data_IF_055603764773
#
_entry.id   IF_055603764773
#
_cell.length_a   1.000
_cell.length_b   1.000
_cell.length_c   1.000
_cell.angle_alpha   90.00
_cell.angle_beta   90.00
_cell.angle_gamma   90.00
#
_symmetry.space_group_name_H-M   'P 1'
#
loop_
_entity.id
_entity.type
_entity.pdbx_description
1 polymer ?
#
# COMPACT_ATOMS: atom_id res chain seq x y z
N UNK A 1 12.95 -3.29 6.29
CA UNK A 1 11.13 -2.18 5.80
C UNK A 1 10.04 -2.68 6.47
N UNK A 2 9.57 -2.06 7.32
CA UNK A 2 8.56 -2.69 8.42
C UNK A 2 7.63 -1.19 8.24
N UNK A 3 6.44 -1.72 7.04
CA UNK A 3 5.18 -0.55 7.03
C UNK A 3 4.04 -0.60 8.26
N UNK A 4 3.61 0.46 8.27
CA UNK A 4 2.35 1.21 9.12
C UNK A 4 1.14 1.31 9.07
N UNK A 5 0.44 0.58 8.30
CA UNK A 5 -1.16 0.95 9.15
C UNK A 5 -2.06 0.33 8.38
N UNK A 6 -2.60 -0.53 8.86
CA UNK A 6 -3.73 -0.92 9.12
C UNK A 6 -5.01 -0.86 9.77
N UNK A 7 -5.77 -0.64 9.70
CA UNK A 7 -7.08 0.02 10.61
C UNK A 7 -7.56 -1.21 11.12
N UNK A 8 -7.58 -1.90 12.35
CA UNK A 8 -8.75 -2.85 12.94
C UNK A 8 -9.77 -1.85 13.64
N UNK A 9 -10.54 -1.49 13.10
CA UNK A 9 -11.76 -0.72 14.08
C UNK A 9 -13.18 -2.24 13.00
N UNK A 10 -14.09 -1.73 14.52
CA UNK A 10 -14.74 -3.05 14.54
C UNK A 10 -16.03 -2.95 13.10
N UNK A 11 -16.01 -1.81 12.06
CA UNK A 11 -16.71 -1.16 11.03
C UNK A 11 -15.72 -1.62 9.92
N UNK A 12 -14.64 -1.73 10.14
CA UNK A 12 -13.71 -2.07 8.75
C UNK A 12 -14.11 -3.59 8.91
N UNK A 13 -13.36 -4.55 7.21
CA UNK A 13 -13.66 -5.83 7.11
C UNK A 13 -11.97 -6.14 8.02
N UNK A 14 -12.73 -6.60 9.25
CA UNK A 14 -11.87 -7.18 10.91
C UNK A 14 -10.50 -7.92 10.10
N UNK A 15 -9.77 -8.10 10.93
CA UNK A 15 -8.66 -8.80 11.05
C UNK A 15 -9.52 -10.26 11.46
N UNK A 16 -10.56 -10.38 11.87
CA UNK A 16 -11.22 -11.76 11.95
C UNK A 16 -12.12 -12.60 10.73
N UNK A 17 -11.85 -11.65 9.82
CA UNK A 17 -11.94 -13.07 8.62
C UNK A 17 -10.44 -14.12 8.45
N UNK A 18 -9.43 -13.33 9.19
CA UNK A 18 -8.46 -13.85 9.52
C UNK A 18 -8.25 -15.32 10.42
N UNK A 19 -9.27 -14.87 11.78
CA UNK A 19 -9.04 -15.92 13.11
C UNK A 19 -9.95 -16.97 12.23
N UNK A 20 -10.39 -17.36 11.20
CA UNK A 20 -10.68 -19.11 10.88
C UNK A 20 -9.63 -19.65 10.71
N UNK A 21 -8.88 -19.17 10.28
CA UNK A 21 -7.17 -19.77 10.34
C UNK A 21 -6.56 -20.11 11.86
N UNK A 22 -7.40 -21.13 12.71
CA UNK A 22 -6.53 -21.24 13.33
C UNK A 22 -5.13 -21.77 12.99
N UNK A 23 -4.11 -20.78 13.64
CA UNK A 23 -2.85 -21.33 13.76
C UNK A 23 -2.04 -22.57 14.36
N UNK A 24 -2.52 -23.74 13.65
CA UNK A 24 -2.31 -24.86 13.50
C UNK A 24 -0.67 -25.37 13.01
N UNK A 25 0.12 -24.95 13.67
CA UNK A 25 1.80 -25.21 13.48
C UNK A 25 1.67 -26.56 12.87
N UNK A 26 0.82 -27.29 11.78
CA UNK A 26 1.42 -28.21 11.00
C UNK A 26 2.45 -28.35 10.45
N UNK A 27 3.30 -28.54 11.67
CA UNK A 27 4.12 -29.80 10.96
C UNK A 27 5.15 -29.75 9.53
N UNK A 28 5.12 -28.83 9.11
CA UNK A 28 6.23 -28.88 7.54
C UNK A 28 7.28 -27.97 8.23
N UNK A 29 8.00 -28.51 8.36
CA UNK A 29 9.61 -28.09 8.57
C UNK A 29 9.81 -27.25 7.59
N UNK A 30 10.30 -25.84 8.19
CA UNK A 30 10.29 -24.76 6.97
C UNK A 30 11.71 -24.24 6.53
N UNK A 31 11.93 -25.00 5.20
CA UNK A 31 13.61 -24.65 4.63
C UNK A 31 13.82 -23.77 4.74
N UNK A 32 14.97 -22.87 5.43
CA UNK A 32 15.46 -22.24 5.72
C UNK A 32 15.85 -21.28 3.85
N UNK A 33 15.61 -20.20 3.34
CA UNK A 33 15.60 -19.64 2.36
C UNK A 33 14.24 -20.12 1.47
N UNK A 34 13.66 -19.85 2.14
CA UNK A 34 11.90 -20.00 1.15
C UNK A 34 10.91 -18.47 0.79
N UNK A 35 11.33 -17.39 1.50
CA UNK A 35 10.36 -16.35 1.32
C UNK A 35 10.79 -14.92 0.75
N UNK A 36 11.24 -15.34 -0.29
CA UNK A 36 11.61 -14.25 -1.11
C UNK A 36 10.26 -14.37 -1.89
N UNK A 37 9.27 -13.20 -1.37
CA UNK A 37 8.20 -13.23 -2.66
C UNK A 37 8.10 -11.60 -2.47
N UNK A 38 9.01 -10.53 -2.54
CA UNK A 38 8.89 -8.74 -2.74
C UNK A 38 10.30 -8.68 -2.71
N UNK A 39 10.28 -7.09 -3.11
CA UNK A 39 11.82 -6.71 -2.87
C UNK A 39 11.84 -5.23 -3.65
N UNK A 40 12.74 -4.57 -3.91
CA UNK A 40 12.59 -3.09 -4.06
C UNK A 40 13.83 -3.06 -5.54
N UNK A 41 13.72 -2.18 -6.31
CA UNK A 41 14.99 -2.06 -7.12
C UNK A 41 15.81 -1.08 -6.52
N UNK A 42 16.66 -1.57 -6.68
CA UNK A 42 18.05 -0.20 -6.51
C UNK A 42 17.73 1.06 -7.29
N UNK A 43 18.09 2.13 -6.10
CA UNK A 43 17.55 3.67 -6.81
C UNK A 43 16.44 3.91 -6.89
N UNK A 44 15.40 2.42 -6.86
CA UNK A 44 14.08 3.19 -7.35
C UNK A 44 13.77 2.82 -8.96
N UNK A 45 14.70 2.39 -9.32
CA UNK A 45 14.74 2.36 -11.24
C UNK A 45 14.51 1.20 -11.68
N UNK A 46 14.17 1.00 -12.84
CA UNK A 46 14.04 -0.05 -13.56
C UNK A 46 12.54 -0.92 -12.79
N UNK A 47 11.79 -0.78 -12.19
CA UNK A 47 10.41 -1.35 -11.52
C UNK A 47 9.46 -2.05 -12.58
N UNK A 48 9.61 -1.18 -14.12
CA UNK A 48 8.44 -1.61 -15.40
C UNK A 48 9.62 -3.25 -15.58
N UNK A 49 10.66 -3.07 -15.54
CA UNK A 49 11.23 -4.61 -15.96
C UNK A 49 11.28 -5.88 -14.87
N UNK A 50 11.93 -4.99 -13.82
CA UNK A 50 11.38 -6.02 -12.43
C UNK A 50 10.30 -6.70 -12.38
N UNK A 51 8.90 -5.74 -12.52
CA UNK A 51 7.83 -6.52 -12.26
C UNK A 51 7.25 -7.62 -13.56
N UNK A 52 8.00 -7.03 -14.72
CA UNK A 52 7.63 -8.41 -15.66
C UNK A 52 8.82 -9.78 -15.49
N UNK A 53 9.56 -9.49 -14.64
CA UNK A 53 10.55 -10.81 -14.48
C UNK A 53 10.01 -11.16 -13.27
N UNK A 54 9.40 -10.40 -11.95
CA UNK A 54 8.81 -11.01 -10.34
C UNK A 54 7.71 -12.08 -10.75
N UNK A 55 6.63 -11.29 -11.57
CA UNK A 55 5.44 -11.89 -12.18
C UNK A 55 5.51 -13.41 -12.16
N UNK A 56 6.81 -13.56 -12.98
CA UNK A 56 6.94 -15.08 -13.41
C UNK A 56 7.18 -15.91 -12.49
N UNK A 57 8.19 -15.67 -11.26
CA UNK A 57 8.98 -16.12 -10.43
C UNK A 57 7.78 -15.78 -8.92
N UNK A 58 6.67 -15.42 -9.15
CA UNK A 58 5.37 -15.86 -8.11
C UNK A 58 5.45 -14.62 -7.12
N UNK A 59 6.77 -13.77 -7.09
CA UNK A 59 6.52 -12.69 -6.13
C UNK A 59 4.77 -11.84 -5.74
N UNK A 60 4.93 -11.31 -5.01
CA UNK A 60 3.62 -10.79 -4.37
C UNK A 60 3.28 -9.37 -4.84
N UNK A 61 4.70 -8.43 -3.99
CA UNK A 61 4.74 -7.40 -4.80
C UNK A 61 6.39 -6.68 -4.84
N UNK A 62 6.48 -5.56 -5.03
CA UNK A 62 6.90 -4.61 -5.53
C UNK A 62 7.53 -3.02 -4.60
N UNK A 63 8.12 -2.64 -4.65
CA UNK A 63 8.27 -1.75 -3.45
C UNK A 63 8.95 -0.80 -4.15
N UNK A 64 8.95 -0.31 -4.99
CA UNK A 64 10.18 0.00 -6.25
C UNK A 64 9.67 1.36 -6.79
N UNK A 65 7.90 1.63 -6.41
CA UNK A 65 7.24 3.06 -7.64
C UNK A 65 7.58 4.24 -6.62
N UNK A 66 8.22 5.45 -7.49
CA UNK A 66 8.96 6.18 -6.22
C UNK A 66 7.88 7.60 -6.24
N UNK A 67 7.40 7.87 -5.60
CA UNK A 67 6.46 9.33 -5.35
C UNK A 67 4.98 9.08 -5.55
N UNK A 68 4.47 7.84 -5.69
CA UNK A 68 3.13 7.91 -5.55
C UNK A 68 2.42 8.83 -4.53
N UNK A 69 1.07 9.35 -4.42
CA UNK A 69 -0.27 9.34 -3.62
C UNK A 69 0.21 8.39 -2.44
N UNK A 70 -0.85 8.51 -1.19
CA UNK A 70 -0.83 8.22 -0.15
C UNK A 70 -2.48 7.48 -0.36
N UNK A 71 -2.49 6.85 -1.27
CA UNK A 71 -3.81 6.02 -1.45
C UNK A 71 -3.63 4.76 -1.63
N UNK A 72 -4.47 3.36 -1.51
CA UNK A 72 -4.38 2.57 -1.60
C UNK A 72 -4.01 1.45 -2.70
N UNK A 73 -3.07 0.36 -2.49
CA UNK A 73 -2.17 0.03 -3.28
C UNK A 73 -2.90 -0.77 -4.17
N UNK A 74 -2.54 -0.83 -5.77
CA UNK A 74 -2.80 -1.22 -6.36
C UNK A 74 -2.12 -2.83 -7.35
N UNK A 75 -2.42 -3.52 -8.74
CA UNK A 75 -1.96 -4.50 -9.04
C UNK A 75 -0.93 -3.98 -10.28
N UNK A 76 0.10 -4.24 -10.81
CA UNK A 76 0.58 -4.09 -12.04
C UNK A 76 1.09 -5.34 -12.38
N UNK A 77 1.01 -5.99 -13.28
CA UNK A 77 0.99 -7.34 -13.88
C UNK A 77 0.64 -8.52 -12.61
N UNK A 78 -0.40 -8.16 -11.46
CA UNK A 78 -0.31 -9.40 -10.78
C UNK A 78 0.42 -9.13 -9.07
N UNK A 79 1.07 -8.27 -9.50
CA UNK A 79 2.29 -7.99 -8.30
C UNK A 79 1.68 -6.44 -7.64
N UNK A 80 1.45 -6.84 -6.32
CA UNK A 80 1.13 -5.64 -5.63
C UNK A 80 2.45 -4.16 -5.39
N UNK A 81 1.59 -2.96 -6.01
CA UNK A 81 2.48 -2.10 -5.67
C UNK A 81 2.63 -1.51 -4.50
N UNK A 82 4.02 -1.17 -4.16
CA UNK A 82 3.80 -0.71 -2.81
C UNK A 82 4.82 0.83 -2.63
N UNK A 83 4.33 1.77 -3.08
CA UNK A 83 5.12 3.01 -3.69
C UNK A 83 5.39 3.53 -2.51
N UNK A 84 6.76 4.18 -2.52
CA UNK A 84 6.88 5.41 -1.64
C UNK A 84 6.49 6.50 -1.68
N UNK A 85 5.18 6.71 -1.21
CA UNK A 85 4.45 7.89 -1.29
C UNK A 85 4.79 8.67 -0.68
N UNK A 86 4.49 9.98 -1.35
CA UNK A 86 4.92 11.67 -0.74
C UNK A 86 4.32 11.58 0.55
N UNK A 87 4.90 12.60 1.46
CA UNK A 87 4.45 13.10 2.59
C UNK A 87 4.55 14.09 3.01
N UNK A 88 4.14 15.31 3.90
CA UNK A 88 3.88 16.72 4.14
C UNK A 88 5.35 16.89 4.87
N UNK A 89 5.64 18.30 4.41
CA UNK A 89 7.13 18.55 5.13
C UNK A 89 6.56 19.92 5.65
N UNK A 90 6.19 20.60 7.13
CA UNK A 90 5.47 21.19 7.48
C UNK A 90 6.35 22.65 6.91
N UNK A 91 5.79 23.27 6.71
CA UNK A 91 6.28 24.85 6.24
C UNK A 91 7.00 24.73 4.96
N UNK A 92 6.30 23.94 4.13
CA UNK A 92 7.29 23.89 2.47
C UNK A 92 5.98 23.59 1.68
N UNK A 93 5.36 23.85 0.37
CA UNK A 93 4.88 24.06 -0.36
C UNK A 93 5.00 23.09 -1.29
N UNK A 94 5.84 21.82 -0.89
CA UNK A 94 5.39 20.84 -1.49
C UNK A 94 6.19 19.35 -0.79
N UNK A 95 5.92 18.24 -1.04
CA UNK A 95 5.99 17.12 -0.65
C UNK A 95 7.27 16.33 -0.81
N UNK A 96 7.65 15.45 0.17
CA UNK A 96 8.33 14.63 -0.48
C UNK A 96 8.73 12.75 -0.14
N UNK A 97 9.34 12.32 -0.73
CA UNK A 97 9.04 11.10 -0.75
C UNK A 97 9.56 10.24 0.63
N UNK A 98 8.68 9.84 1.12
CA UNK A 98 8.53 8.47 2.83
C UNK A 98 10.11 8.12 2.98
N UNK A 99 11.17 8.46 2.63
CA UNK A 99 12.79 7.83 2.46
C UNK A 99 13.37 9.06 2.67
N UNK A 100 14.12 8.81 4.14
CA UNK A 100 15.55 9.28 4.73
C UNK A 100 16.33 10.26 3.74
N UNK A 101 16.79 9.57 2.36
CA UNK A 101 17.79 9.78 1.63
C UNK A 101 17.05 11.57 1.59
N UNK A 102 15.66 11.52 0.81
CA UNK A 102 15.08 12.72 0.30
C UNK A 102 14.89 13.88 1.16
N UNK A 103 15.01 13.49 2.70
CA UNK A 103 15.06 14.54 3.63
C UNK A 103 16.39 15.24 3.72
N UNK A 104 17.10 13.83 3.59
CA UNK A 104 18.76 14.21 3.69
C UNK A 104 19.41 15.10 2.14
N UNK A 105 18.96 15.09 1.03
CA UNK A 105 19.36 15.61 -0.20
C UNK A 105 18.87 17.18 -0.02
N UNK A 106 17.24 17.19 0.76
CA UNK A 106 16.44 18.54 0.85
C UNK A 106 16.74 19.06 1.82
N UNK A 107 18.17 19.01 2.58
CA UNK A 107 18.23 19.83 3.88
C UNK A 107 18.65 20.97 3.57
N UNK A 108 18.42 22.08 4.49
CA UNK A 108 18.72 23.87 4.20
C UNK A 108 20.01 23.50 3.82
N UNK A 109 20.85 24.13 2.85
CA UNK A 109 22.43 24.72 2.59
C UNK A 109 22.82 25.03 3.98
N UNK A 110 23.89 25.56 4.29
CA UNK A 110 24.45 25.99 5.37
C UNK A 110 24.13 27.83 4.64
N UNK A 111 23.90 28.48 5.96
CA UNK A 111 24.24 29.65 6.06
C UNK A 111 25.16 30.17 5.97
N UNK A 112 26.49 31.03 5.39
CA UNK A 112 27.59 31.18 5.99
C UNK A 112 27.14 31.78 7.56
N UNK A 113 28.37 31.39 8.22
CA UNK A 113 28.02 31.94 10.06
C UNK A 113 27.56 30.80 10.74
N UNK A 114 26.77 29.88 10.23
CA UNK A 114 25.74 29.05 11.44
C UNK A 114 26.54 27.99 11.03
N UNK A 115 26.67 27.05 11.89
CA UNK A 115 26.68 25.35 12.30
C UNK A 115 25.38 25.30 12.29
N UNK A 116 24.79 24.31 11.79
CA UNK A 116 22.99 23.97 11.70
C UNK A 116 23.33 22.44 12.95
N UNK A 117 22.60 22.45 14.29
CA UNK A 117 22.50 21.39 15.12
C UNK A 117 22.09 20.30 14.00
N UNK A 118 23.03 19.19 13.88
CA UNK A 118 22.48 17.99 12.72
C UNK A 118 21.71 17.08 13.83
N UNK A 119 21.37 17.54 15.28
CA UNK A 119 19.93 16.61 15.62
C UNK A 119 18.78 17.05 15.20
N UNK A 120 18.69 18.49 14.73
CA UNK A 120 17.09 18.65 14.38
C UNK A 120 17.09 18.52 12.95
N UNK A 121 18.16 18.01 12.01
CA UNK A 121 17.23 17.53 10.35
C UNK A 121 16.67 16.40 10.57
N UNK A 122 16.59 15.72 11.42
CA UNK A 122 15.67 14.53 11.29
C UNK A 122 13.86 15.59 11.83
N UNK A 123 14.14 16.39 11.84
CA UNK A 123 12.54 16.97 12.97
C UNK A 123 11.45 16.73 11.14
N UNK A 124 11.82 17.42 10.10
CA UNK A 124 11.41 17.24 9.49
C UNK A 124 10.64 16.18 8.71
N UNK A 125 10.99 14.73 8.74
CA UNK A 125 11.03 13.75 8.48
C UNK A 125 10.16 13.06 9.19
N UNK A 126 10.05 13.71 10.88
CA UNK A 126 9.53 13.03 11.76
C UNK A 126 8.03 13.68 11.88
N UNK A 127 8.05 14.86 11.66
CA UNK A 127 6.84 15.76 11.31
C UNK A 127 5.87 15.41 9.99
N UNK A 128 6.81 15.39 9.46
CA UNK A 128 6.13 14.95 7.99
C UNK A 128 5.06 13.35 7.91
N UNK A 129 6.19 12.69 8.66
CA UNK A 129 5.58 11.02 8.65
C UNK A 129 4.29 11.11 9.85
N UNK A 130 4.56 12.17 11.01
CA UNK A 130 3.19 12.53 11.77
C UNK A 130 2.10 12.97 10.92
N UNK A 131 2.26 13.77 10.29
CA UNK A 131 1.14 14.68 9.53
C UNK A 131 0.55 13.29 8.46
N UNK A 132 1.37 12.77 7.23
CA UNK A 132 1.07 11.94 6.53
C UNK A 132 0.72 10.43 7.53
N UNK A 133 0.55 10.45 8.81
CA UNK A 133 0.02 8.98 9.44
C UNK A 133 -1.46 10.00 9.85
N UNK A 134 -1.83 11.19 10.55
CA UNK A 134 -3.07 11.60 10.79
C UNK A 134 -3.80 11.98 9.69
N UNK A 135 -3.01 12.71 8.76
CA UNK A 135 -3.98 12.57 6.73
C UNK A 135 -4.68 11.36 6.80
N UNK A 136 -3.99 9.95 6.73
CA UNK A 136 -4.50 8.69 6.20
C UNK A 136 -5.29 8.38 7.72
N UNK A 137 -4.97 8.24 8.61
CA UNK A 137 -5.66 7.89 10.15
C UNK A 137 -6.61 8.26 9.84
N UNK A 138 -6.99 10.09 9.63
CA UNK A 138 -8.24 10.11 9.66
C UNK A 138 -9.14 11.00 8.29
N UNK A 139 -8.61 10.24 7.52
CA UNK A 139 -9.16 10.35 5.79
C UNK A 139 -8.92 8.83 5.80
N UNK A 140 -8.36 8.66 4.51
CA UNK A 140 -8.77 7.58 3.84
C UNK A 140 -7.95 6.33 4.13
N UNK A 141 -7.60 6.21 5.28
CA UNK A 141 -7.01 4.58 5.81
C UNK A 141 -5.74 4.22 5.19
N UNK A 142 -5.07 4.93 3.92
CA UNK A 142 -4.04 3.86 3.03
C UNK A 142 -3.33 4.00 3.82
N UNK A 143 -2.34 2.97 3.31
CA UNK A 143 -0.89 2.32 4.38
C UNK A 143 0.34 3.61 4.29
N UNK A 144 0.64 3.54 5.33
CA UNK A 144 1.92 4.31 5.06
C UNK A 144 3.41 3.56 4.92
N UNK A 145 4.18 4.02 3.83
CA UNK A 145 5.16 3.60 3.70
C UNK A 145 6.29 4.09 3.96
N UNK A 146 7.27 3.68 4.81
CA UNK A 146 8.50 4.36 4.99
C UNK A 146 9.67 3.72 4.92
N UNK A 147 10.48 4.18 3.87
CA UNK A 147 11.96 3.91 3.48
C UNK A 147 12.92 4.96 4.53
N UNK A 148 13.67 3.70 5.04
CA UNK A 148 14.85 4.19 5.53
C UNK A 148 16.10 3.58 4.95
N UNK A 149 17.43 4.04 5.52
CA UNK A 149 18.65 3.45 5.09
C UNK A 149 19.17 3.03 6.54
N UNK A 150 20.02 1.79 6.88
CA UNK A 150 20.58 1.44 8.03
C UNK A 150 21.93 2.08 8.29
N UNK A 151 21.64 3.82 7.71
CA UNK A 151 23.07 4.41 7.62
C UNK A 151 22.90 5.55 8.91
N UNK A 152 23.83 5.60 9.25
CA UNK A 152 24.36 7.08 10.42
C UNK A 152 23.98 8.65 9.95
N UNK A 153 23.88 8.97 8.99
CA UNK A 153 23.68 9.95 8.10
C UNK A 153 23.42 11.00 9.42
N UNK A 154 24.06 12.20 9.24
CA UNK A 154 23.78 13.34 9.92
C UNK A 154 23.87 12.82 11.66
N UNK A 155 24.66 11.45 12.28
CA UNK A 155 24.61 11.33 13.46
C UNK A 155 23.18 10.70 13.95
N UNK A 156 22.60 9.65 12.77
CA UNK A 156 21.18 8.83 13.07
C UNK A 156 20.31 9.63 12.87
N UNK A 157 19.95 10.77 12.74
CA UNK A 157 18.94 11.61 12.94
C UNK A 157 17.58 10.99 12.21
N UNK A 158 17.49 10.79 11.09
CA UNK A 158 16.56 10.05 10.28
C UNK A 158 16.30 8.91 11.07
N UNK A 159 17.08 7.66 11.35
CA UNK A 159 16.92 6.44 12.32
C UNK A 159 16.02 6.35 13.75
N UNK A 160 16.39 7.97 14.28
CA UNK A 160 15.70 8.30 15.68
C UNK A 160 14.07 8.93 15.40
N UNK A 161 14.49 9.72 13.73
CA UNK A 161 12.89 9.61 13.36
C UNK A 161 11.74 8.78 13.33
N UNK A 162 12.50 8.01 12.71
CA UNK A 162 11.92 6.58 12.19
C UNK A 162 10.74 5.39 13.71
N UNK A 163 12.20 5.40 14.98
CA UNK A 163 12.11 4.97 16.21
C UNK A 163 10.88 5.87 16.89
N UNK A 164 10.60 7.13 16.95
CA UNK A 164 10.18 8.25 17.27
C UNK A 164 8.67 7.76 17.01
N UNK A 165 8.53 8.03 15.43
CA UNK A 165 7.22 7.56 14.60
C UNK A 165 6.63 6.46 15.42
N UNK A 166 7.38 5.17 15.40
CA UNK A 166 6.81 4.05 15.40
C UNK A 166 6.14 3.73 17.36
N UNK A 167 7.11 4.43 17.70
CA UNK A 167 6.51 4.34 19.47
C UNK A 167 5.59 5.40 19.15
N UNK A 168 5.28 6.42 18.95
CA UNK A 168 3.74 7.22 18.38
C UNK A 168 2.81 6.65 18.30
N UNK A 169 2.99 5.69 17.06
CA UNK A 169 1.78 5.24 16.36
C UNK A 169 1.56 4.03 16.22
N UNK A 170 2.04 3.08 16.23
CA UNK A 170 1.67 2.23 16.67
C UNK A 170 0.75 1.41 17.54
N UNK A 171 1.01 1.99 18.89
CA UNK A 171 0.26 1.99 20.12
C UNK A 171 -1.22 2.54 19.39
N UNK A 172 -1.57 3.37 19.05
CA UNK A 172 -2.91 4.20 18.49
C UNK A 172 -4.00 3.01 18.19
N UNK A 173 -4.99 3.37 18.73
CA UNK A 173 -6.26 2.32 18.60
C UNK A 173 -6.62 2.33 16.73
N UNK A 174 -6.87 0.88 16.34
CA UNK A 174 -6.74 0.55 15.24
C UNK A 174 -5.47 1.48 13.97
N UNK A 175 -4.73 0.85 14.93
CA UNK A 175 -3.13 0.97 13.75
C UNK A 175 -2.59 -0.29 14.21
N UNK A 176 -1.88 -0.95 12.83
CA UNK A 176 -1.15 -2.07 12.93
C UNK A 176 0.11 -1.65 12.02
N UNK A 177 0.92 -2.10 12.92
CA UNK A 177 2.10 -2.07 12.34
C UNK A 177 3.39 -3.41 11.94
N UNK A 178 3.00 -3.51 10.71
CA UNK A 178 3.31 -4.96 10.10
C UNK A 178 4.12 -4.76 8.79
N UNK A 179 4.73 -5.94 7.97
CA UNK A 179 5.28 -6.22 7.11
C UNK A 179 4.96 -6.09 6.12
N UNK A 180 5.68 -5.70 5.17
CA UNK A 180 5.00 -5.84 3.44
C UNK A 180 4.25 -7.02 3.24
N UNK A 181 5.03 -8.36 3.54
CA UNK A 181 4.14 -9.60 3.40
C UNK A 181 2.87 -10.04 4.03
N UNK A 182 2.64 -9.35 5.11
CA UNK A 182 1.55 -9.51 6.27
C UNK A 182 0.39 -8.15 5.00
N UNK A 183 0.97 -6.80 5.10
CA UNK A 183 -0.04 -6.00 4.10
C UNK A 183 -0.66 -6.77 2.82
N UNK A 184 0.58 -7.64 1.91
CA UNK A 184 -0.39 -8.40 0.79
C UNK A 184 -0.95 -9.70 1.47
N UNK A 185 -0.85 -10.32 2.54
CA UNK A 185 -1.84 -11.08 2.73
C UNK A 185 -2.62 -10.29 3.56
N UNK A 186 -2.77 -9.67 3.91
CA UNK A 186 -4.33 -8.74 4.46
C UNK A 186 -5.03 -8.72 3.07
N UNK A 187 -4.20 -7.40 2.26
CA UNK A 187 -4.96 -7.09 0.59
C UNK A 187 -5.79 -8.32 -0.07
N UNK A 188 -4.83 -9.65 0.00
CA UNK A 188 -5.31 -10.87 -0.90
C UNK A 188 -6.60 -11.51 -0.25
N UNK A 189 -6.66 -11.30 1.31
CA UNK A 189 -7.89 -11.60 1.73
C UNK A 189 -9.05 -10.34 1.72
N UNK A 190 -8.94 -9.66 0.81
CA UNK A 190 -10.23 -8.61 0.72
C UNK A 190 -11.09 -9.00 -0.09
N UNK A 191 -12.09 -8.60 -0.20
CA UNK A 191 -13.16 -8.72 -0.98
C UNK A 191 -12.97 -7.57 -2.36
N UNK A 192 -12.64 -7.98 -3.69
CA UNK A 192 -12.08 -7.18 -4.71
C UNK A 192 -12.89 -5.96 -4.68
N UNK A 193 -14.06 -5.80 -4.42
CA UNK A 193 -15.26 -4.67 -4.42
C UNK A 193 -14.65 -4.11 -3.73
N UNK A 194 -14.97 -4.42 -2.35
CA UNK A 194 -13.95 -3.54 -1.04
C UNK A 194 -12.55 -2.74 -1.64
N UNK A 195 -11.83 -3.69 -2.25
CA UNK A 195 -10.49 -2.92 -2.09
C UNK A 195 -10.72 -1.81 -3.25
N UNK A 196 -11.55 -1.81 -4.46
CA UNK A 196 -12.39 -1.20 -5.63
C UNK A 196 -12.50 -0.14 -4.51
N UNK A 197 -13.59 -0.11 -3.86
CA UNK A 197 -14.00 1.26 -3.00
C UNK A 197 -12.71 2.04 -2.70
N UNK A 198 -11.93 1.74 -1.70
CA UNK A 198 -10.96 1.74 -1.00
C UNK A 198 -9.71 2.77 -1.77
N UNK A 199 -9.45 2.17 -3.07
CA UNK A 199 -8.79 2.92 -4.39
C UNK A 199 -9.52 4.07 -4.71
N UNK A 200 -11.13 4.59 -4.60
CA UNK A 200 -11.84 5.66 -5.06
C UNK A 200 -11.26 6.75 -4.16
N UNK A 201 -11.14 6.50 -2.76
CA UNK A 201 -10.52 7.34 -1.48
C UNK A 201 -9.11 8.37 -1.83
N UNK A 202 -9.24 9.38 -2.28
CA UNK A 202 -8.09 10.16 -2.58
C UNK A 202 -6.69 10.77 -1.36
N UNK A 203 -5.95 11.23 -1.12
CA UNK A 203 -5.15 11.88 -0.22
C UNK A 203 -5.78 12.21 0.80
N UNK A 204 -5.92 11.70 2.09
CA UNK A 204 -6.50 11.80 3.22
C UNK A 204 -8.32 12.31 3.06
N UNK A 205 -9.06 11.86 2.05
CA UNK A 205 -10.13 11.81 1.66
C UNK A 205 -10.83 10.83 2.53
N UNK A 206 -12.12 11.21 2.84
CA UNK A 206 -12.56 10.35 4.01
C UNK A 206 -13.65 9.81 3.28
N UNK A 207 -14.24 8.58 3.27
CA UNK A 207 -15.72 8.11 2.67
C UNK A 207 -16.70 8.90 2.72
N UNK A 208 -17.66 8.57 1.93
CA UNK A 208 -19.43 9.40 2.13
C UNK A 208 -19.36 8.72 2.77
N UNK A 209 -20.29 9.11 4.28
CA UNK A 209 -21.40 8.91 5.27
C UNK A 209 -19.85 7.91 6.07
N UNK A 210 -20.64 7.00 6.76
CA UNK A 210 -19.30 6.52 7.91
C UNK A 210 -18.97 5.31 6.97
N UNK A 211 -17.25 4.32 7.55
CA UNK A 211 -17.23 3.35 7.08
C UNK A 211 -18.16 2.14 7.07
N UNK A 212 -19.06 1.50 8.11
CA UNK A 212 -19.35 0.63 7.85
C UNK A 212 -20.54 0.89 6.64
N UNK A 213 -21.09 1.64 6.45
CA UNK A 213 -22.15 2.06 5.39
C UNK A 213 -21.24 2.09 3.83
N UNK A 214 -20.07 2.92 3.67
CA UNK A 214 -19.49 3.07 2.87
C UNK A 214 -18.41 1.08 2.13
N UNK A 215 -17.97 0.81 3.21
CA UNK A 215 -17.44 -0.62 2.88
C UNK A 215 -18.74 -1.59 2.95
N UNK A 216 -19.96 -1.42 3.05
CA UNK A 216 -20.78 -2.35 2.70
C UNK A 216 -21.04 -2.74 1.04
N UNK A 217 -21.38 -4.19 1.15
CA UNK A 217 -21.38 -4.86 -0.51
C UNK A 217 -22.83 -4.63 -0.50
N UNK A 218 -22.74 -3.62 -2.29
CA UNK A 218 -23.77 -3.43 -2.15
C UNK A 218 -25.04 -4.81 -2.74
N UNK A 219 -25.79 -5.01 -2.26
CA UNK A 219 -26.65 -6.02 -2.79
C UNK A 219 -27.04 -6.16 -4.11
N UNK A 220 -26.23 -6.81 -4.86
CA UNK A 220 -26.77 -7.54 -6.25
C UNK A 220 -25.85 -6.32 -7.27
N UNK A 221 -24.97 -6.79 -7.44
CA UNK A 221 -24.94 -6.97 -9.25
C UNK A 221 -24.08 -8.31 -9.51
N UNK A 222 -24.18 -8.97 -9.41
CA UNK A 222 -23.52 -10.25 -9.90
C UNK A 222 -23.05 -10.22 -11.51
N UNK A 223 -21.93 -10.31 -11.87
CA UNK A 223 -21.76 -10.40 -13.26
C UNK A 223 -22.50 -10.72 -13.89
N UNK A 224 -23.36 -10.40 -14.65
CA UNK A 224 -24.18 -10.91 -15.79
C UNK A 224 -22.97 -10.67 -17.09
N UNK A 225 -21.84 -12.10 -17.04
CA UNK A 225 -21.06 -12.70 -17.69
C UNK A 225 -21.70 -14.11 -17.95
N UNK A 226 -22.87 -14.65 -16.92
CA UNK A 226 -23.03 -16.22 -17.50
C UNK A 226 -24.56 -16.45 -17.77
N UNK A 227 -25.22 -15.48 -19.09
CA UNK A 227 -26.26 -15.93 -19.73
C UNK A 227 -26.08 -14.93 -21.22
N UNK A 228 -25.55 -15.05 -21.45
CA UNK A 228 -24.85 -14.06 -23.15
C UNK A 228 -24.53 -15.98 -23.86
N UNK A 229 -24.13 -16.56 -23.65
CA UNK A 229 -23.81 -17.46 -24.07
C UNK A 229 -24.49 -18.90 -25.10
N UNK A 230 -25.97 -18.94 -24.62
CA UNK A 230 -27.02 -19.38 -25.01
C UNK A 230 -27.83 -19.05 -25.61
N UNK A 231 -28.12 -17.52 -26.26
CA UNK A 231 -29.34 -16.77 -26.50
C UNK A 231 -28.77 -16.54 -28.42
N UNK A 232 -27.64 -16.57 -29.06
CA UNK A 232 -27.34 -16.47 -30.45
C UNK A 232 -27.45 -18.24 -31.16
N UNK A 233 -27.42 -19.26 -30.46
CA UNK A 233 -27.20 -20.23 -31.28
C UNK A 233 -28.34 -20.99 -31.84
N UNK A 234 -29.75 -20.13 -31.48
CA UNK A 234 -31.09 -20.69 -32.16
C UNK A 234 -31.76 -19.79 -33.04
N UNK A 235 -30.79 -19.28 -33.69
CA UNK A 235 -31.90 -18.15 -34.83
C UNK A 235 -30.95 -18.15 -35.90
N UNK A 236 -30.12 -19.16 -36.64
CA UNK A 236 -29.44 -19.40 -38.01
C UNK A 236 -30.14 -20.23 -38.52
N UNK A 237 -30.34 -21.40 -38.26
CA UNK A 237 -30.69 -22.22 -38.74
C UNK A 237 -32.39 -22.51 -39.52
N UNK A 238 -32.66 -21.97 -39.96
CA UNK A 238 -34.45 -21.57 -40.38
C UNK A 238 -34.68 -21.21 -41.77
N UNK A 239 -33.20 -20.48 -42.26
CA UNK A 239 -33.68 -19.68 -43.81
C UNK A 239 -32.68 -20.21 -44.65
N UNK A 240 -31.99 -21.66 -45.69
CA UNK A 240 -31.47 -21.91 -46.27
C UNK A 240 -32.10 -23.27 -46.77
N UNK A 241 -33.19 -23.84 -47.12
CA UNK A 241 -33.71 -24.95 -48.09
C UNK A 241 -34.90 -24.41 -48.91
N UNK A 242 -34.84 -23.21 -49.27
CA UNK A 242 -35.63 -23.27 -50.67
C UNK A 242 -35.16 -22.45 -51.87
N UNK A 243 -35.18 -22.37 -53.33
CA UNK A 243 -34.73 -21.92 -54.67
C UNK A 243 -32.85 -22.39 -54.82
N UNK A 244 -33.33 -23.18 -55.51
CA UNK A 244 -33.23 -23.59 -56.69
C UNK A 244 -33.58 -24.63 -58.03
N UNK A 245 -34.26 -24.14 -58.32
CA UNK A 245 -34.96 -24.80 -59.76
C UNK A 245 -33.96 -24.12 -61.07
#
# INVERSE_FOLDING_TARGET
>A
MRVLLLSDRPDLPGWSAIRGTRWRHEGRRRRKGQELIGGRAPCLQGQKNLIRAVAKLGWRYDASSPGGLQVWPRRIHGIWDFPLQQIPVPGRAFETLSMDYNFLANKPRKKKGKRPKRSTWGRPMRDGMLAAFDRAYEGNRAPLFIGNHFESWNGGTYMRAVEYVIKKVCPRKGVRCVSFKQLADWLDAQNPRVLEKLRVLDVGMRPPGDWKNYLAAEPGRTSDRETAHERTSGHHARTAKRERE
#
